data_IF_192886283795
#
_entry.id   IF_192886283795
#
_cell.length_a   1.000
_cell.length_b   1.000
_cell.length_c   1.000
_cell.angle_alpha   90.00
_cell.angle_beta   90.00
_cell.angle_gamma   90.00
#
_symmetry.space_group_name_H-M   'P 1'
#
loop_
_entity.id
_entity.type
_entity.pdbx_description
1 polymer ?
#
# COMPACT_ATOMS: atom_id res chain seq x y z
N UNK A 1 6.76 -11.86 7.42
CA UNK A 1 5.66 -11.64 7.96
C UNK A 1 4.63 -11.88 6.72
N UNK A 2 4.73 -11.41 5.51
CA UNK A 2 4.08 -11.51 4.40
C UNK A 2 4.09 -12.27 3.26
N UNK A 3 4.60 -13.51 3.78
CA UNK A 3 5.31 -14.43 2.89
C UNK A 3 3.67 -15.27 1.88
N UNK A 4 3.30 -15.26 0.71
CA UNK A 4 2.38 -15.03 0.02
C UNK A 4 0.78 -15.20 0.75
N UNK A 5 0.87 -14.11 1.72
CA UNK A 5 -0.52 -13.80 2.24
C UNK A 5 -1.14 -12.37 1.22
N UNK A 6 -2.46 -12.12 1.01
CA UNK A 6 -3.13 -10.84 0.74
C UNK A 6 -3.77 -10.29 1.95
N UNK A 7 -3.95 -8.97 1.40
CA UNK A 7 -4.76 -7.97 2.35
C UNK A 7 -4.93 -7.34 2.00
N UNK A 8 -6.62 -7.25 2.51
CA UNK A 8 -7.55 -6.48 2.43
C UNK A 8 -7.01 -4.90 3.04
N UNK A 9 -7.15 -3.31 2.40
CA UNK A 9 -7.13 -2.67 3.22
C UNK A 9 -8.46 -1.39 2.86
N UNK A 10 -8.84 -1.02 4.09
CA UNK A 10 -10.10 -0.31 3.65
C UNK A 10 -9.27 1.15 4.62
N UNK A 11 -9.14 2.22 3.73
CA UNK A 11 -8.95 4.17 3.99
C UNK A 11 -9.72 4.52 4.38
N UNK A 12 -9.58 5.82 5.19
CA UNK A 12 -9.94 6.48 6.14
C UNK A 12 -11.38 7.13 5.15
N UNK A 13 -10.55 7.53 3.70
CA UNK A 13 -10.76 8.47 2.71
C UNK A 13 -11.81 7.36 1.44
N UNK A 14 -12.05 5.99 2.15
CA UNK A 14 -13.41 5.23 1.60
C UNK A 14 -12.37 4.72 0.77
N UNK A 15 -11.61 4.67 -0.01
CA UNK A 15 -10.18 3.79 -1.00
C UNK A 15 -10.57 2.39 -0.55
N UNK A 16 -10.46 1.50 -0.95
CA UNK A 16 -10.28 -0.15 -0.63
C UNK A 16 -9.45 -0.52 -1.77
N UNK A 17 -7.99 -1.49 -1.27
CA UNK A 17 -7.46 -2.05 -1.67
C UNK A 17 -6.94 -3.51 -1.59
N UNK A 18 -6.92 -4.32 -2.06
CA UNK A 18 -5.96 -5.58 -2.07
C UNK A 18 -4.72 -6.03 -2.82
N UNK A 19 -3.86 -6.11 -1.75
CA UNK A 19 -2.56 -6.00 -2.07
C UNK A 19 -2.36 -7.77 -1.65
N UNK A 20 -2.00 -8.06 -2.55
CA UNK A 20 -1.19 -9.79 -2.77
C UNK A 20 0.04 -9.62 -2.84
N UNK A 21 1.08 -10.15 -1.73
CA UNK A 21 2.03 -10.37 -1.80
C UNK A 21 2.99 -11.41 -2.26
N UNK A 22 3.38 -11.46 -3.58
CA UNK A 22 3.92 -12.54 -4.03
C UNK A 22 5.61 -13.15 -3.98
N UNK A 23 5.59 -14.47 -4.27
CA UNK A 23 7.22 -14.89 -4.06
C UNK A 23 7.97 -14.36 -5.08
N UNK A 24 8.81 -13.75 -4.87
CA UNK A 24 10.48 -13.43 -5.31
C UNK A 24 10.35 -11.84 -4.60
N UNK A 25 9.73 -11.40 -3.37
CA UNK A 25 9.35 -10.09 -3.29
C UNK A 25 8.99 -8.86 -3.94
N UNK A 26 8.32 -9.61 -4.51
CA UNK A 26 6.80 -8.85 -5.68
C UNK A 26 5.44 -8.73 -4.77
N UNK A 27 4.63 -7.68 -4.94
CA UNK A 27 3.44 -7.64 -5.12
C UNK A 27 2.70 -6.98 -5.78
N UNK A 28 1.29 -7.82 -5.48
CA UNK A 28 -0.23 -7.16 -6.76
C UNK A 28 -0.84 -6.57 -6.09
N UNK A 29 -0.90 -4.79 -6.32
CA UNK A 29 -2.11 -3.95 -5.72
C UNK A 29 -3.31 -4.32 -6.54
N UNK A 30 -4.36 -4.33 -6.04
CA UNK A 30 -5.86 -4.05 -6.86
C UNK A 30 -7.10 -3.02 -6.18
N UNK A 31 -7.09 -2.06 -6.46
CA UNK A 31 -8.32 -1.48 -5.83
C UNK A 31 -9.47 -1.41 -6.54
N UNK A 32 -10.10 -2.27 -5.45
CA UNK A 32 -11.44 -2.55 -5.02
C UNK A 32 -12.79 -1.75 -4.70
N UNK A 33 -12.30 -0.35 -4.16
CA UNK A 33 -13.19 1.00 -4.20
C UNK A 33 -12.51 2.35 -4.21
N UNK A 34 -12.81 3.48 -4.81
CA UNK A 34 -11.91 4.65 -4.49
C UNK A 34 -11.74 5.09 -6.48
N UNK A 35 -11.29 6.09 -6.43
CA UNK A 35 -10.94 6.72 -8.01
C UNK A 35 -10.36 5.64 -8.63
N UNK A 36 -9.39 5.05 -7.77
CA UNK A 36 -8.50 3.84 -9.14
C UNK A 36 -9.31 2.77 -9.36
N UNK A 37 -10.68 2.64 -9.00
CA UNK A 37 -11.47 1.28 -9.12
C UNK A 37 -10.80 0.09 -10.50
N UNK A 38 -10.23 -0.96 -10.17
CA UNK A 38 -10.16 -1.71 -10.95
C UNK A 38 -9.49 -1.75 -11.57
N UNK A 39 -8.03 -1.05 -11.67
CA UNK A 39 -6.36 -0.92 -11.91
C UNK A 39 -5.95 -1.76 -10.69
N UNK A 40 -4.73 -2.18 -10.82
CA UNK A 40 -4.10 -3.04 -10.57
C UNK A 40 -2.80 -3.17 -11.34
N UNK A 41 -1.48 -3.13 -10.15
CA UNK A 41 -0.21 -3.27 -11.22
C UNK A 41 0.37 -4.32 -9.85
N UNK A 42 1.31 -4.81 -10.62
CA UNK A 42 2.94 -5.94 -10.06
C UNK A 42 4.42 -4.54 -9.41
N UNK A 43 4.75 -5.13 -8.56
CA UNK A 43 5.75 -3.60 -8.13
C UNK A 43 6.33 -5.22 -7.10
N UNK A 44 8.09 -4.65 -7.07
CA UNK A 44 8.98 -5.18 -6.55
C UNK A 44 8.41 -4.03 -5.09
N UNK A 45 8.93 -4.87 -3.93
CA UNK A 45 8.87 -4.34 -2.39
C UNK A 45 9.68 -4.26 -1.40
N UNK A 46 9.90 -3.68 -0.36
CA UNK A 46 10.52 -3.94 0.57
C UNK A 46 10.01 -4.33 1.93
N UNK A 47 10.31 -4.98 3.18
CA UNK A 47 9.15 -4.73 4.13
C UNK A 47 10.49 -5.10 5.66
N UNK A 48 10.47 -3.87 6.09
CA UNK A 48 11.40 -4.13 7.74
C UNK A 48 10.62 -4.26 8.66
N UNK A 49 10.89 -4.93 9.79
CA UNK A 49 10.15 -5.09 11.31
C UNK A 49 11.27 -3.63 11.79
N UNK A 50 10.29 -3.20 11.90
CA UNK A 50 10.76 -1.82 12.97
C UNK A 50 10.82 -1.91 14.13
N UNK A 51 9.68 -3.09 15.13
CA UNK A 51 9.23 -3.17 16.22
C UNK A 51 8.72 -4.20 15.85
N UNK A 52 8.70 -5.20 17.09
CA UNK A 52 7.92 -6.38 17.37
C UNK A 52 6.59 -6.35 16.66
N UNK A 53 6.20 -7.07 15.82
CA UNK A 53 4.73 -7.09 15.43
C UNK A 53 4.01 -5.28 14.31
N UNK A 54 5.31 -4.55 14.04
CA UNK A 54 5.38 -3.31 13.43
C UNK A 54 6.05 -3.85 11.86
N UNK A 55 5.72 -3.45 10.76
CA UNK A 55 6.44 -2.95 9.52
C UNK A 55 6.38 -2.18 8.77
N UNK A 56 7.52 -1.65 8.11
CA UNK A 56 7.78 -0.21 7.63
C UNK A 56 7.25 -1.62 6.08
N UNK A 57 6.88 -1.44 4.83
CA UNK A 57 6.36 -1.64 3.72
C UNK A 57 6.48 -0.45 2.67
N UNK A 58 7.39 -0.75 1.91
CA UNK A 58 7.65 0.45 0.70
C UNK A 58 7.77 -0.66 -0.58
N UNK A 59 6.94 0.52 -1.47
CA UNK A 59 7.03 -0.29 -3.07
C UNK A 59 7.20 1.34 -3.82
N UNK A 60 7.64 1.66 -5.27
CA UNK A 60 7.50 2.39 -6.15
C UNK A 60 6.93 1.91 -7.31
N UNK A 61 5.91 2.67 -7.38
CA UNK A 61 5.06 2.04 -9.14
C UNK A 61 6.00 2.67 -9.84
N UNK A 62 5.63 2.13 -11.24
CA UNK A 62 6.20 2.03 -12.39
C UNK A 62 6.15 3.91 -13.22
N UNK A 63 5.30 4.59 -12.88
CA UNK A 63 4.92 5.58 -12.97
C UNK A 63 5.61 6.86 -12.35
N UNK A 64 6.60 6.21 -11.21
CA UNK A 64 6.73 7.56 -10.36
C UNK A 64 6.20 7.44 -8.43
N UNK A 65 4.95 7.09 -8.36
CA UNK A 65 4.73 7.16 -7.28
C UNK A 65 5.11 6.19 -6.13
N UNK A 66 5.29 6.92 -4.98
CA UNK A 66 6.05 6.09 -4.03
C UNK A 66 4.88 5.49 -3.42
N UNK A 67 5.24 4.47 -2.39
CA UNK A 67 4.23 4.50 -0.93
C UNK A 67 4.99 3.65 -0.36
N UNK A 68 5.04 4.28 1.09
CA UNK A 68 5.32 3.81 2.58
C UNK A 68 3.84 3.30 3.22
N UNK A 69 4.51 2.34 4.02
CA UNK A 69 3.44 1.65 5.03
C UNK A 69 3.62 1.13 6.31
N UNK A 70 3.31 1.80 7.40
CA UNK A 70 3.14 1.24 8.87
C UNK A 70 2.21 0.43 9.01
N UNK A 71 2.63 -1.01 8.93
CA UNK A 71 1.58 -2.50 9.27
C UNK A 71 1.81 -2.59 10.60
N UNK A 72 0.56 -3.15 11.27
CA UNK A 72 0.12 -3.61 12.48
C UNK A 72 -0.61 -4.78 12.49
N UNK A 73 -0.25 -6.03 12.36
CA UNK A 73 -1.12 -6.95 12.00
C UNK A 73 -2.46 -6.87 13.40
N UNK A 74 -1.80 -7.26 14.50
CA UNK A 74 -2.15 -7.40 15.43
C UNK A 74 -3.56 -6.35 16.29
N UNK A 75 -2.95 -5.46 15.82
CA UNK A 75 -4.20 -4.52 15.85
C UNK A 75 -5.09 -3.67 14.58
N UNK A 76 -4.45 -4.73 13.36
CA UNK A 76 -5.32 -4.63 12.21
C UNK A 76 -5.28 -2.99 11.91
N UNK A 77 -4.48 -2.48 11.35
CA UNK A 77 -4.29 -1.09 11.57
C UNK A 77 -3.01 -0.79 10.41
N UNK A 78 -3.46 0.13 9.43
CA UNK A 78 -2.00 0.85 8.46
C UNK A 78 -2.11 1.92 8.43
N UNK A 79 -0.79 2.51 8.49
CA UNK A 79 -0.69 4.17 8.33
C UNK A 79 0.37 4.15 7.16
N UNK A 80 -0.58 4.84 5.63
CA UNK A 80 -0.11 5.02 4.51
C UNK A 80 -0.09 6.60 3.95
N UNK A 81 2.23 6.59 3.71
CA UNK A 81 1.77 7.78 2.62
C UNK A 81 2.01 7.11 1.15
N UNK A 82 1.30 8.00 0.80
CA UNK A 82 1.81 7.96 -0.98
C UNK A 82 2.09 9.48 -1.46
N UNK A 83 3.65 8.85 -1.88
CA UNK A 83 3.82 10.49 -2.81
C UNK A 83 3.82 10.54 -4.21
N UNK A 84 2.81 11.03 -4.84
CA UNK A 84 2.07 11.48 -6.41
C UNK A 84 3.41 11.82 -6.81
N UNK A 85 3.97 11.48 -7.88
CA UNK A 85 4.74 13.00 -8.71
C UNK A 85 4.09 14.00 -9.32
N UNK A 86 4.75 15.09 -9.18
CA UNK A 86 3.93 16.29 -10.12
C UNK A 86 3.21 16.52 -11.00
N UNK A 87 4.34 15.73 -12.22
CA UNK A 87 3.56 15.44 -13.55
C UNK A 87 2.15 14.36 -13.68
N UNK A 88 1.83 13.55 -12.14
CA UNK A 88 0.81 13.06 -12.16
C UNK A 88 -0.43 13.94 -11.78
N UNK A 89 0.37 14.34 -10.12
CA UNK A 89 -0.91 15.26 -9.56
C UNK A 89 -1.32 16.30 -10.78
N UNK A 90 -0.73 17.11 -11.57
CA UNK A 90 -1.27 17.80 -12.49
C UNK A 90 -0.75 19.55 -11.72
N UNK A 91 0.15 19.74 -10.63
CA UNK A 91 0.81 20.79 -10.09
C UNK A 91 2.35 21.07 -10.11
N UNK A 92 3.02 21.62 -9.64
CA UNK A 92 4.19 22.46 -9.80
C UNK A 92 5.06 21.09 -8.83
N UNK A 93 4.72 20.85 -7.92
CA UNK A 93 5.10 20.27 -6.81
C UNK A 93 4.34 18.24 -6.58
N UNK A 94 5.40 17.17 -6.12
CA UNK A 94 4.48 16.22 -5.85
C UNK A 94 3.57 16.68 -4.71
N UNK A 95 2.48 15.62 -4.57
CA UNK A 95 1.05 15.26 -4.00
C UNK A 95 1.33 14.52 -2.93
N UNK A 96 1.68 14.44 -1.38
CA UNK A 96 1.63 14.17 -0.61
C UNK A 96 -0.03 13.53 -0.30
N UNK A 97 0.15 12.40 0.08
CA UNK A 97 -1.58 11.62 0.86
C UNK A 97 -0.75 10.91 1.79
N UNK A 98 -1.56 10.92 3.29
CA UNK A 98 -1.55 9.91 4.51
C UNK A 98 -3.04 9.58 4.64
N UNK A 99 -3.12 8.29 4.95
CA UNK A 99 -4.28 7.53 4.80
C UNK A 99 -4.25 6.78 5.73
N UNK A 100 -5.05 6.33 6.65
CA UNK A 100 -5.15 5.77 8.04
C UNK A 100 -5.91 4.47 7.64
N UNK A 101 -5.90 3.58 7.60
CA UNK A 101 -6.99 2.25 7.55
C UNK A 101 -6.96 0.85 8.34
N UNK A 102 -8.18 -0.17 8.25
CA UNK A 102 -8.01 -1.11 8.40
C UNK A 102 -7.28 -2.08 7.57
N UNK A 103 -7.21 -3.46 7.81
CA UNK A 103 -6.52 -4.26 7.25
C UNK A 103 -7.61 -5.83 7.85
N UNK A 104 -7.43 -6.45 6.84
CA UNK A 104 -7.38 -7.70 7.16
C UNK A 104 -6.84 -9.00 6.56
N UNK A 105 -6.31 -10.02 7.03
CA UNK A 105 -5.69 -10.73 6.12
C UNK A 105 -6.74 -11.81 5.54
N UNK A 106 -6.56 -11.88 4.27
CA UNK A 106 -7.53 -13.17 3.72
C UNK A 106 -6.37 -14.19 3.65
N UNK A 107 -7.47 -15.32 3.06
CA UNK A 107 -6.80 -16.83 3.21
C UNK A 107 -7.25 -17.00 1.81
#
# INVERSE_FOLDING_TARGET
MFGQKTIRIAYDNGAVYRVSYLPGEHLRWTCLEGHDKGNSAEEAYTALEVAPGIWLVHWMESDGIAVTQVVQPKAAVINTTIIIPSALAGGDKPLGLVLSGAINVEN
#
